data_IF_660263150861
#
_entry.id   IF_660263150861
#
_cell.length_a   1.000
_cell.length_b   1.000
_cell.length_c   1.000
_cell.angle_alpha   90.00
_cell.angle_beta   90.00
_cell.angle_gamma   90.00
#
_symmetry.space_group_name_H-M   'P 1'
#
loop_
_entity.id
_entity.type
_entity.pdbx_description
1 polymer ?
#
# COMPACT_ATOMS: atom_id res chain seq x y z
N UNK A 1 14.59 -5.44 -31.08
CA UNK A 1 15.47 -4.80 -29.70
C UNK A 1 14.45 -4.76 -28.18
N UNK A 2 14.37 -4.93 -27.30
CA UNK A 2 13.93 -5.14 -26.54
C UNK A 2 13.33 -3.20 -25.97
N UNK A 3 12.29 -3.13 -25.85
CA UNK A 3 11.68 -1.95 -25.62
C UNK A 3 12.22 -1.68 -24.24
N UNK A 4 11.28 -1.23 -23.05
CA UNK A 4 11.41 -1.33 -21.61
C UNK A 4 11.06 -2.50 -21.08
N UNK A 5 11.42 -2.84 -19.91
CA UNK A 5 10.73 -3.90 -19.32
C UNK A 5 9.59 -3.97 -19.32
N UNK A 6 8.70 -4.96 -18.91
CA UNK A 6 7.47 -5.25 -19.30
C UNK A 6 7.42 -5.02 -17.50
N UNK A 7 6.11 -4.83 -16.69
CA UNK A 7 5.43 -4.89 -15.15
C UNK A 7 6.48 -6.11 -14.88
N UNK A 8 5.86 -7.24 -15.58
CA UNK A 8 6.31 -8.38 -14.84
C UNK A 8 7.85 -9.07 -14.82
N UNK A 9 8.31 -8.48 -15.96
CA UNK A 9 9.47 -8.88 -15.80
C UNK A 9 10.74 -7.44 -14.86
N UNK A 10 9.60 -6.45 -14.73
CA UNK A 10 10.18 -6.02 -13.26
C UNK A 10 10.49 -6.55 -12.08
N UNK A 11 8.80 -7.03 -12.03
CA UNK A 11 8.58 -8.11 -10.88
C UNK A 11 9.35 -9.31 -10.19
N UNK A 12 9.59 -9.54 -11.82
CA UNK A 12 10.31 -10.81 -11.80
C UNK A 12 11.69 -10.66 -11.10
N UNK A 13 12.54 -9.36 -12.01
CA UNK A 13 13.96 -9.29 -10.90
C UNK A 13 13.80 -9.02 -9.79
N UNK A 14 12.56 -8.32 -9.53
CA UNK A 14 12.55 -7.85 -7.54
C UNK A 14 12.45 -9.10 -7.01
N UNK A 15 11.61 -10.04 -6.97
CA UNK A 15 11.82 -11.57 -6.72
C UNK A 15 13.14 -12.34 -6.63
N UNK A 16 13.78 -11.84 -7.43
CA UNK A 16 14.58 -13.08 -7.75
C UNK A 16 16.08 -12.45 -6.93
N UNK A 17 15.87 -10.94 -6.57
CA UNK A 17 16.62 -9.90 -5.67
C UNK A 17 16.18 -10.67 -4.33
N UNK A 18 15.11 -11.07 -4.05
CA UNK A 18 14.50 -10.98 -2.78
C UNK A 18 15.21 -12.45 -2.06
N UNK A 19 15.07 -13.02 -3.42
CA UNK A 19 15.87 -14.57 -3.15
C UNK A 19 17.65 -14.79 -2.27
N UNK A 20 18.25 -13.12 -2.96
CA UNK A 20 19.41 -13.24 -2.68
C UNK A 20 20.30 -13.84 -1.06
N UNK A 21 20.89 -14.55 -0.61
CA UNK A 21 21.70 -14.59 0.57
C UNK A 21 22.21 -13.52 1.03
N UNK A 22 22.64 -12.21 0.15
CA UNK A 22 23.81 -11.52 1.09
C UNK A 22 22.75 -10.26 0.81
N UNK A 23 22.58 -10.04 2.02
CA UNK A 23 20.66 -9.24 2.64
C UNK A 23 20.68 -8.18 2.05
N UNK A 24 22.53 -6.89 2.52
CA UNK A 24 22.60 -5.85 2.73
C UNK A 24 23.03 -5.70 1.27
N UNK A 25 23.56 -6.15 0.64
CA UNK A 25 23.42 -6.24 -0.75
C UNK A 25 22.64 -5.61 -1.66
N UNK A 26 21.43 -7.41 -1.43
CA UNK A 26 20.20 -7.12 -1.86
C UNK A 26 18.88 -5.87 -1.45
N UNK A 27 19.23 -5.80 -0.12
CA UNK A 27 18.57 -4.45 0.19
C UNK A 27 18.79 -3.63 -0.89
N UNK A 28 20.26 -2.81 -1.05
CA UNK A 28 20.37 -1.44 -1.93
C UNK A 28 19.36 -2.19 -3.16
N UNK A 29 19.83 -3.38 -3.72
CA UNK A 29 19.01 -3.48 -4.90
C UNK A 29 17.46 -3.19 -5.05
N UNK A 30 17.03 -3.93 -4.09
CA UNK A 30 15.70 -3.79 -4.16
C UNK A 30 15.31 -2.71 -3.86
N UNK A 31 15.82 -1.55 -3.64
CA UNK A 31 15.58 0.14 -3.58
C UNK A 31 15.45 0.49 -4.58
N UNK A 32 16.85 0.33 -5.07
CA UNK A 32 17.16 0.60 -6.54
C UNK A 32 15.61 0.15 -7.68
N UNK A 33 15.62 -1.05 -7.62
CA UNK A 33 14.77 -1.78 -8.06
C UNK A 33 13.04 -0.88 -8.14
N UNK A 34 12.82 -0.56 -6.91
CA UNK A 34 11.22 0.13 -6.54
C UNK A 34 11.34 1.44 -6.53
N UNK A 35 12.23 2.10 -6.56
CA UNK A 35 13.01 3.64 -6.94
C UNK A 35 12.59 3.54 -8.57
N UNK A 36 13.12 2.70 -9.61
CA UNK A 36 12.32 2.58 -11.04
C UNK A 36 10.71 2.04 -11.29
N UNK A 37 9.96 1.63 -10.26
CA UNK A 37 8.53 1.48 -10.52
C UNK A 37 7.78 2.25 -10.24
N UNK A 38 6.27 2.23 -10.92
CA UNK A 38 5.59 3.47 -10.69
C UNK A 38 5.16 2.07 -9.75
N UNK A 39 3.55 3.20 -9.05
CA UNK A 39 2.83 2.49 -8.28
C UNK A 39 2.21 1.15 -8.84
N UNK A 40 1.57 1.24 -9.82
CA UNK A 40 0.78 0.01 -10.48
C UNK A 40 2.02 -1.24 -10.28
N UNK A 41 3.42 -1.17 -10.56
CA UNK A 41 4.14 -2.03 -10.92
C UNK A 41 4.39 -2.54 -9.79
N UNK A 42 4.71 -1.52 -8.49
CA UNK A 42 5.32 -2.05 -7.02
C UNK A 42 4.02 -2.72 -6.68
N UNK A 43 3.15 -2.65 -6.74
CA UNK A 43 1.63 -3.67 -6.56
C UNK A 43 1.87 -4.77 -7.10
N UNK A 44 1.93 -5.03 -8.79
CA UNK A 44 1.73 -6.40 -9.01
C UNK A 44 2.96 -6.95 -8.63
N UNK A 45 4.02 -6.44 -8.17
CA UNK A 45 5.18 -7.27 -7.53
C UNK A 45 4.94 -7.63 -5.95
N UNK A 46 4.06 -6.89 -5.30
CA UNK A 46 3.66 -7.45 -4.33
C UNK A 46 2.91 -8.19 -3.80
N UNK A 47 1.82 -8.42 -5.17
CA UNK A 47 0.55 -9.14 -5.01
C UNK A 47 1.24 -10.53 -5.77
N UNK A 48 2.46 -10.55 -6.52
CA UNK A 48 3.15 -11.66 -6.65
C UNK A 48 4.28 -12.49 -6.07
N UNK A 49 4.18 -11.73 -4.73
CA UNK A 49 5.32 -12.27 -3.69
C UNK A 49 4.44 -12.65 -2.35
N UNK A 50 5.43 -14.10 -2.23
CA UNK A 50 4.64 -14.18 -0.75
C UNK A 50 5.24 -12.90 0.74
N UNK A 51 4.28 -13.80 1.40
CA UNK A 51 3.45 -12.64 2.76
C UNK A 51 4.92 -12.14 3.16
N UNK A 52 6.09 -13.22 3.35
CA UNK A 52 6.83 -12.24 4.36
C UNK A 52 7.81 -11.52 3.07
N UNK A 53 7.70 -11.61 1.85
CA UNK A 53 8.83 -10.53 0.93
C UNK A 53 7.95 -9.33 0.81
N UNK A 54 6.37 -9.19 0.81
CA UNK A 54 5.78 -8.29 0.59
C UNK A 54 5.66 -7.44 1.73
N UNK A 55 6.07 -7.69 3.09
CA UNK A 55 6.54 -7.36 4.38
C UNK A 55 8.18 -6.40 3.94
N UNK A 56 8.99 -7.01 3.09
CA UNK A 56 10.21 -6.47 2.99
C UNK A 56 10.04 -5.76 2.09
N UNK A 57 9.33 -5.78 0.84
CA UNK A 57 8.83 -4.51 0.15
C UNK A 57 8.37 -3.59 0.78
N UNK A 58 7.19 -3.81 1.56
CA UNK A 58 6.66 -2.40 1.69
C UNK A 58 7.50 -1.44 2.84
N UNK A 59 8.04 -2.44 3.66
CA UNK A 59 9.02 -1.34 4.51
C UNK A 59 9.95 -1.09 3.69
N UNK A 60 10.49 -1.15 2.59
CA UNK A 60 11.16 -0.17 1.79
C UNK A 60 10.32 1.08 1.13
N UNK A 61 9.60 1.28 1.10
CA UNK A 61 9.05 2.27 0.20
C UNK A 61 8.88 3.75 1.02
N UNK A 62 8.50 4.95 0.34
CA UNK A 62 8.15 6.01 1.09
C UNK A 62 6.98 6.21 1.39
N UNK A 63 6.32 7.04 2.39
CA UNK A 63 4.69 7.24 3.13
C UNK A 63 4.10 7.64 1.74
N UNK A 64 4.68 8.82 1.07
CA UNK A 64 4.10 9.12 0.02
C UNK A 64 3.57 8.44 -1.44
N UNK A 65 4.56 7.15 -1.36
CA UNK A 65 4.33 6.01 -2.40
C UNK A 65 3.25 5.27 -1.79
N UNK A 66 3.32 5.17 -0.63
CA UNK A 66 2.55 3.90 0.25
C UNK A 66 0.73 3.56 -0.30
N UNK A 67 0.76 5.44 0.10
CA UNK A 67 -0.84 5.41 0.04
C UNK A 67 -1.19 5.34 -1.64
N UNK A 68 -0.38 5.38 -2.70
CA UNK A 68 -0.91 5.03 -4.03
C UNK A 68 -1.14 3.82 -4.53
N UNK A 69 0.11 2.84 -3.86
CA UNK A 69 0.43 1.51 -4.16
C UNK A 69 -0.52 0.85 -3.20
N UNK A 70 -1.21 1.15 -2.20
CA UNK A 70 -2.37 0.73 -1.31
C UNK A 70 -3.86 0.54 -2.25
N UNK A 71 -4.04 1.57 -2.95
CA UNK A 71 -5.29 1.81 -3.89
C UNK A 71 -5.47 0.75 -4.94
N UNK A 72 -3.91 0.12 -5.23
CA UNK A 72 -3.71 -0.73 -6.70
C UNK A 72 -4.04 -2.24 -6.39
N UNK A 73 -3.73 -2.25 -4.78
CA UNK A 73 -3.77 -3.31 -4.49
C UNK A 73 -5.17 -4.03 -4.05
N UNK A 74 -5.00 -5.53 -4.28
CA UNK A 74 -6.41 -6.12 -3.93
C UNK A 74 -6.80 -6.31 -2.66
N UNK A 75 -8.59 -6.17 -2.37
CA UNK A 75 -8.58 -6.20 -0.91
C UNK A 75 -7.70 -7.04 -0.12
N UNK A 76 -7.77 -8.39 -0.83
CA UNK A 76 -6.60 -9.33 0.66
C UNK A 76 -5.95 -8.83 0.92
N UNK A 77 -4.76 -8.35 -0.01
CA UNK A 77 -3.52 -7.97 0.18
C UNK A 77 -3.77 -6.68 0.64
N UNK A 78 -4.12 -5.92 -0.01
CA UNK A 78 -4.00 -4.26 1.05
C UNK A 78 -4.91 -4.94 2.49
N UNK A 79 -5.46 -5.52 2.79
CA UNK A 79 -6.39 -6.00 4.56
C UNK A 79 -4.75 -6.08 5.33
N UNK A 80 -4.16 -7.35 4.34
CA UNK A 80 -3.00 -7.76 5.08
C UNK A 80 -2.15 -6.88 5.53
N UNK A 81 -2.07 -6.27 4.46
CA UNK A 81 -0.41 -4.82 4.86
C UNK A 81 -0.96 -4.34 5.79
N UNK A 82 -2.02 -3.70 5.49
CA UNK A 82 -3.10 -2.19 6.70
C UNK A 82 -2.82 -3.06 8.10
N UNK A 83 -3.28 -4.10 8.52
CA UNK A 83 -3.73 -4.73 9.83
C UNK A 83 -2.31 -5.04 10.70
N UNK A 84 -1.13 -4.38 9.61
CA UNK A 84 0.25 -4.10 10.51
C UNK A 84 0.87 -2.80 10.62
N UNK A 85 -0.22 -2.37 10.32
CA UNK A 85 0.59 -0.34 9.80
C UNK A 85 -0.12 0.15 11.05
N UNK A 86 0.43 0.88 11.77
CA UNK A 86 -0.33 1.38 12.77
C UNK A 86 -1.00 2.91 12.63
N UNK A 87 -1.89 2.83 13.66
CA UNK A 87 -2.53 4.47 13.58
C UNK A 87 -1.99 5.50 12.54
N UNK A 88 -0.69 6.18 13.46
CA UNK A 88 -0.17 7.17 13.25
C UNK A 88 0.44 7.28 11.37
N UNK A 89 1.12 5.73 11.27
CA UNK A 89 1.43 5.72 10.36
C UNK A 89 0.34 5.80 9.35
N UNK A 90 -0.74 4.88 9.62
CA UNK A 90 -1.93 5.04 8.41
C UNK A 90 -2.61 6.69 8.04
N UNK A 91 -2.40 7.12 8.98
CA UNK A 91 -2.66 8.58 8.74
C UNK A 91 -1.98 8.98 7.83
N UNK A 92 -0.79 8.89 7.70
CA UNK A 92 0.25 9.82 7.19
C UNK A 92 0.53 9.34 5.71
N UNK A 93 -0.04 7.88 5.72
CA UNK A 93 0.06 7.10 4.20
C UNK A 93 -0.80 7.53 3.56
N UNK A 94 -2.13 7.66 4.09
CA UNK A 94 -3.38 8.34 3.39
C UNK A 94 -3.48 9.42 3.45
N UNK A 95 -2.67 10.27 3.71
CA UNK A 95 -3.30 11.99 3.98
C UNK A 95 -3.21 12.71 2.69
N UNK A 96 -2.28 11.93 1.65
CA UNK A 96 -2.75 12.72 0.90
C UNK A 96 -3.67 12.29 -0.55
N UNK A 97 -3.81 11.23 -0.35
CA UNK A 97 -4.83 10.41 -1.11
C UNK A 97 -6.41 11.54 -1.03
N UNK A 98 -7.03 11.26 -1.79
CA UNK A 98 -8.18 11.45 -2.46
C UNK A 98 -9.75 10.78 -1.38
N UNK A 99 -10.51 11.46 -1.42
CA UNK A 99 -11.49 10.72 -0.19
C UNK A 99 -11.93 9.94 -0.50
N UNK A 100 -12.48 9.83 -1.84
CA UNK A 100 -13.02 8.49 -2.08
C UNK A 100 -11.57 6.73 -1.78
N UNK A 101 -10.85 7.23 -1.92
CA UNK A 101 -9.69 6.34 -1.73
C UNK A 101 -9.42 5.75 -0.33
N UNK A 102 -9.29 7.31 0.49
CA UNK A 102 -9.16 6.83 2.34
C UNK A 102 -10.74 6.01 2.37
N UNK A 103 -11.87 6.11 1.94
CA UNK A 103 -13.17 5.84 2.53
C UNK A 103 -12.98 4.10 1.70
N UNK A 104 -12.17 3.94 0.67
CA UNK A 104 -12.29 2.34 0.28
C UNK A 104 -10.98 2.10 1.11
N UNK A 105 -10.26 2.15 1.03
CA UNK A 105 -8.96 2.24 2.71
C UNK A 105 -9.84 1.59 3.44
N UNK A 106 -10.65 2.56 4.22
CA UNK A 106 -11.38 2.37 5.66
C UNK A 106 -12.27 1.21 5.38
N UNK A 107 -13.14 0.56 4.63
CA UNK A 107 -13.93 -0.20 4.13
C UNK A 107 -13.36 -1.57 4.00
N UNK A 108 -12.12 -1.95 3.85
CA UNK A 108 -11.24 -3.16 4.36
C UNK A 108 -10.55 -3.05 5.51
N UNK A 109 -10.66 -2.24 6.84
CA UNK A 109 -10.07 -2.78 7.63
C UNK A 109 -11.33 -2.71 8.58
N UNK A 110 -10.51 -3.81 10.12
CA UNK A 110 -12.06 -4.24 11.21
C UNK A 110 -12.48 -2.82 11.70
N UNK A 111 -14.07 -2.50 12.34
CA UNK A 111 -14.41 -1.67 12.73
C UNK A 111 -13.40 -0.89 13.34
N UNK A 112 -12.36 -1.54 14.75
CA UNK A 112 -11.79 -0.73 16.15
C UNK A 112 -10.68 0.13 14.89
N UNK A 113 -10.26 -0.71 14.31
CA UNK A 113 -8.93 -0.04 13.45
C UNK A 113 -9.80 1.27 12.61
N UNK A 114 -10.89 1.28 12.23
CA UNK A 114 -11.66 2.53 11.51
C UNK A 114 -12.03 3.35 12.79
N UNK A 115 -12.16 2.86 13.81
CA UNK A 115 -12.71 3.59 14.94
C UNK A 115 -11.28 4.76 15.65
N UNK A 116 -10.23 4.17 15.85
CA UNK A 116 -8.87 4.55 15.97
C UNK A 116 -8.46 5.70 15.12
N UNK A 117 -8.66 5.14 13.92
CA UNK A 117 -7.80 5.99 12.92
C UNK A 117 -8.89 7.22 12.96
N UNK A 118 -10.43 7.41 12.84
CA UNK A 118 -11.27 8.36 13.06
C UNK A 118 -10.82 9.37 14.09
N UNK A 119 -10.47 8.60 15.24
CA UNK A 119 -10.13 9.64 16.18
C UNK A 119 -9.12 10.31 16.02
N UNK A 120 -7.84 10.23 15.47
CA UNK A 120 -7.22 10.62 15.00
C UNK A 120 -6.71 11.58 14.25
N UNK A 121 -8.21 11.70 13.12
CA UNK A 121 -7.95 13.05 12.46
C UNK A 121 -8.54 13.81 12.80
N UNK A 122 -8.76 14.87 11.89
CA UNK A 122 -9.51 16.44 12.62
C UNK A 122 -11.04 16.10 12.24
N UNK A 123 -11.53 16.58 13.54
CA UNK A 123 -12.97 16.88 13.23
C UNK A 123 -13.52 16.72 12.07
N UNK A 124 -13.10 17.51 11.02
CA UNK A 124 -13.80 18.06 9.93
C UNK A 124 -13.24 16.98 9.05
N UNK A 125 -12.34 16.16 8.93
CA UNK A 125 -11.84 15.32 8.07
C UNK A 125 -12.62 14.04 8.19
N UNK A 126 -13.08 13.91 9.85
CA UNK A 126 -13.56 13.00 10.28
C UNK A 126 -15.37 12.67 9.51
N UNK A 127 -15.72 14.24 9.63
CA UNK A 127 -17.52 14.50 9.17
C UNK A 127 -17.22 14.00 7.94
N UNK A 128 -16.34 14.30 7.41
CA UNK A 128 -15.77 14.76 5.33
C UNK A 128 -16.08 12.92 4.90
N UNK A 129 -14.87 12.13 6.15
CA UNK A 129 -14.88 10.91 5.62
C UNK A 129 -16.38 9.71 6.01
N UNK A 130 -17.07 10.07 7.18
CA UNK A 130 -18.16 9.51 7.54
C UNK A 130 -19.51 9.98 6.89
N UNK A 131 -19.12 10.80 6.09
CA UNK A 131 -20.37 11.18 5.14
C UNK A 131 -20.31 10.74 3.96
N UNK A 132 -19.16 10.35 3.40
CA UNK A 132 -18.79 9.66 1.80
C UNK A 132 -19.02 7.92 2.66
N UNK A 133 -18.95 7.58 3.61
CA UNK A 133 -19.09 6.19 4.01
C UNK A 133 -20.60 5.63 3.99
N UNK A 134 -21.69 6.63 5.10
CA UNK A 134 -22.52 6.59 4.60
C UNK A 134 -23.34 6.84 3.31
N UNK A 135 -22.76 7.41 2.46
CA UNK A 135 -23.08 7.79 1.44
C UNK A 135 -22.99 6.19 0.67
N UNK A 136 -21.84 5.82 0.89
CA UNK A 136 -21.71 4.53 0.05
C UNK A 136 -22.39 3.04 0.49
N UNK A 137 -22.73 3.11 2.02
CA UNK A 137 -23.86 2.36 2.55
C UNK A 137 -25.14 2.65 1.83
N UNK A 138 -25.90 3.53 1.53
CA UNK A 138 -27.14 3.76 1.61
C UNK A 138 -26.94 3.21 -0.34
N UNK A 139 -25.70 3.05 -1.03
CA UNK A 139 -25.88 2.36 -2.41
C UNK A 139 -25.77 1.27 -2.55
N UNK A 140 -25.42 0.54 -1.51
CA UNK A 140 -25.26 -0.95 -1.38
C UNK A 140 -26.81 -1.03 -1.07
#
# INVERSE_FOLDING_TARGET
>A
MKETNSSSELSSELISALDETDKSFSINQIKLQLDAMNPSEIAHAIESSPPYQRKLIWSLLDHDEEGEILTELHDEIQQELLLKIDSDDLIEIISNLELDDIVDILQVLPQPQVDEFLSKVSSLDREKIRTVMDLSLIHI
#
